data_IF_754131646478
#
_entry.id   IF_754131646478
#
_cell.length_a   1.000
_cell.length_b   1.000
_cell.length_c   1.000
_cell.angle_alpha   90.00
_cell.angle_beta   90.00
_cell.angle_gamma   90.00
#
_symmetry.space_group_name_H-M   'P 1'
#
loop_
_entity.id
_entity.type
_entity.pdbx_description
1 polymer ?
#
# COMPACT_ATOMS: atom_id res chain seq x y z
N UNK A 1 18.30 -26.92 1.03
CA UNK A 1 16.71 -26.34 1.24
C UNK A 1 16.60 -25.22 2.03
N UNK A 2 17.58 -24.70 3.47
CA UNK A 2 17.34 -23.60 4.11
C UNK A 2 17.78 -22.02 3.58
N UNK A 3 18.28 -22.12 2.22
CA UNK A 3 18.60 -20.94 1.24
C UNK A 3 17.50 -20.35 0.79
N UNK A 4 16.85 -21.07 0.16
CA UNK A 4 15.47 -20.74 -0.69
C UNK A 4 14.59 -20.23 0.19
N UNK A 5 13.83 -20.79 1.75
CA UNK A 5 13.49 -20.26 2.12
C UNK A 5 13.66 -18.46 2.67
N UNK A 6 14.65 -18.63 2.90
CA UNK A 6 15.69 -17.12 3.15
C UNK A 6 15.40 -15.92 1.88
N UNK A 7 15.30 -16.39 0.63
CA UNK A 7 14.66 -15.61 -0.71
C UNK A 7 13.33 -15.33 -0.05
N UNK A 8 12.78 -16.38 -0.38
CA UNK A 8 11.41 -16.75 -0.12
C UNK A 8 10.59 -15.55 0.74
N UNK A 9 11.31 -15.29 2.23
CA UNK A 9 10.82 -14.76 2.87
C UNK A 9 11.39 -13.04 3.16
N UNK A 10 12.63 -12.82 2.44
CA UNK A 10 13.22 -11.68 1.78
C UNK A 10 12.25 -11.09 0.63
N UNK A 11 11.53 -11.92 -0.23
CA UNK A 11 11.21 -11.65 -1.34
C UNK A 11 9.93 -11.23 -0.49
N UNK A 12 9.10 -12.02 0.35
CA UNK A 12 7.78 -11.47 1.21
C UNK A 12 8.18 -10.35 1.57
N UNK A 13 8.99 -10.20 3.03
CA UNK A 13 8.91 -8.53 3.15
C UNK A 13 9.44 -7.83 2.86
N UNK A 14 10.08 -7.75 1.27
CA UNK A 14 10.17 -6.47 0.56
C UNK A 14 8.84 -6.29 -0.37
N UNK A 15 8.41 -7.49 -0.67
CA UNK A 15 7.25 -7.64 -1.23
C UNK A 15 5.74 -6.68 -0.18
N UNK A 16 5.77 -7.27 1.18
CA UNK A 16 4.92 -6.55 2.23
C UNK A 16 5.17 -5.23 2.75
N UNK A 17 6.61 -5.18 2.39
CA UNK A 17 6.95 -3.57 2.93
C UNK A 17 6.31 -2.86 1.50
N UNK A 18 6.45 -3.15 0.62
CA UNK A 18 5.87 -1.94 -0.58
C UNK A 18 4.77 -2.11 -1.37
N UNK A 19 4.11 -3.55 -1.29
CA UNK A 19 2.73 -3.78 -1.84
C UNK A 19 2.22 -3.53 -0.93
N UNK A 20 1.88 -3.69 0.61
CA UNK A 20 1.02 -3.26 1.69
C UNK A 20 0.25 -1.43 1.24
N UNK A 21 1.01 -0.50 1.02
CA UNK A 21 0.65 0.99 0.78
C UNK A 21 -0.22 0.67 -0.54
N UNK A 22 0.57 0.33 -1.58
CA UNK A 22 -0.13 0.15 -2.92
C UNK A 22 -1.33 -0.18 -3.32
N UNK A 23 -1.37 -1.29 -2.40
CA UNK A 23 -3.11 -1.96 -2.42
C UNK A 23 -3.96 -1.51 -1.90
N UNK A 24 -3.42 -0.26 -0.09
CA UNK A 24 -4.67 0.24 -0.06
C UNK A 24 -4.89 1.79 -0.64
N UNK A 25 -3.82 1.87 -1.32
CA UNK A 25 -4.26 3.03 -2.57
C UNK A 25 -5.15 2.13 -3.90
N UNK A 26 -5.09 1.23 -4.26
CA UNK A 26 -5.88 0.64 -4.98
C UNK A 26 -7.00 0.38 -4.77
N UNK A 27 -7.01 -0.18 -3.43
CA UNK A 27 -8.67 -0.07 -2.82
C UNK A 27 -9.42 0.98 -2.44
N UNK A 28 -8.71 1.99 -2.00
CA UNK A 28 -9.38 3.36 -1.87
C UNK A 28 -9.61 4.10 -2.84
N UNK A 29 -9.06 3.66 -3.99
CA UNK A 29 -9.66 4.54 -5.36
C UNK A 29 -10.56 3.63 -5.57
N UNK A 30 -10.23 2.40 -6.16
CA UNK A 30 -11.66 1.03 -6.49
C UNK A 30 -13.23 1.76 -5.12
N UNK A 31 -12.98 1.74 -4.07
CA UNK A 31 -13.84 2.70 -3.38
C UNK A 31 -14.71 3.79 -3.64
N UNK A 32 -13.48 4.87 -3.75
CA UNK A 32 -14.09 6.46 -4.24
C UNK A 32 -14.65 6.27 -5.81
N UNK A 33 -14.25 5.28 -6.34
CA UNK A 33 -14.85 5.16 -7.99
C UNK A 33 -16.47 4.54 -7.77
N UNK A 34 -16.28 3.25 -6.79
CA UNK A 34 -18.39 3.10 -6.89
C UNK A 34 -18.98 3.86 -6.17
N UNK A 35 -18.40 4.92 -5.13
CA UNK A 35 -19.47 5.44 -3.96
C UNK A 35 -19.46 6.92 -4.45
N UNK A 36 -18.53 7.48 -4.79
CA UNK A 36 -18.23 8.95 -4.70
C UNK A 36 -17.76 8.70 -6.24
N UNK A 37 -18.56 8.64 -7.29
CA UNK A 37 -17.57 8.94 -8.53
C UNK A 37 -17.12 10.48 -9.18
N UNK A 38 -18.08 11.47 -9.02
CA UNK A 38 -17.96 12.83 -8.77
C UNK A 38 -16.48 13.47 -8.16
N UNK A 39 -16.12 13.18 -7.43
CA UNK A 39 -14.99 13.43 -6.68
C UNK A 39 -13.96 12.49 -6.40
N UNK A 40 -14.30 11.34 -7.05
CA UNK A 40 -13.42 10.13 -7.02
C UNK A 40 -11.79 10.14 -7.10
N UNK A 41 -11.58 11.09 -8.38
CA UNK A 41 -9.89 11.53 -8.70
C UNK A 41 -9.32 12.12 -7.51
N UNK A 42 -9.81 13.47 -6.98
CA UNK A 42 -9.31 13.87 -5.75
C UNK A 42 -9.10 13.50 -4.58
N UNK A 43 -10.11 12.78 -3.72
CA UNK A 43 -10.07 11.69 -3.10
C UNK A 43 -9.26 10.70 -3.36
N UNK A 44 -8.87 10.32 -4.07
CA UNK A 44 -7.81 9.05 -4.78
C UNK A 44 -6.47 9.31 -4.63
N UNK A 45 -6.43 10.64 -4.66
CA UNK A 45 -5.41 11.93 -4.46
C UNK A 45 -5.19 11.99 -2.98
N UNK A 46 -5.73 12.46 -2.68
CA UNK A 46 -5.78 12.81 -1.24
C UNK A 46 -5.42 11.76 -0.06
N UNK A 47 -6.39 10.37 -0.57
CA UNK A 47 -6.13 9.06 -0.10
C UNK A 47 -4.38 8.60 -0.07
N UNK A 48 -4.20 8.69 -1.13
CA UNK A 48 -2.63 8.33 -1.78
C UNK A 48 -1.96 8.76 -0.78
N UNK A 49 -1.80 10.03 -0.32
CA UNK A 49 -0.95 10.81 0.86
C UNK A 49 -1.41 10.49 2.02
N UNK A 50 -2.26 9.99 2.50
CA UNK A 50 -2.54 9.61 3.61
C UNK A 50 -2.29 8.50 4.00
N UNK A 51 -1.92 7.37 2.65
CA UNK A 51 -1.71 5.98 3.11
C UNK A 51 0.25 5.93 2.92
N UNK A 52 0.54 6.65 1.86
CA UNK A 52 2.02 7.08 2.26
C UNK A 52 2.55 7.87 3.23
N UNK A 53 2.14 9.00 3.82
CA UNK A 53 2.00 9.60 5.43
C UNK A 53 1.83 8.29 6.31
N UNK A 54 1.16 7.12 6.48
CA UNK A 54 1.26 6.59 7.63
C UNK A 54 2.41 5.49 7.40
N UNK A 55 2.62 4.77 6.17
CA UNK A 55 3.93 4.15 5.43
C UNK A 55 5.32 4.60 5.73
N UNK A 56 5.11 6.16 6.00
CA UNK A 56 6.47 6.67 5.91
C UNK A 56 6.88 6.39 7.59
N UNK A 57 5.55 7.07 8.24
CA UNK A 57 5.27 6.97 9.56
C UNK A 57 5.85 5.57 10.55
N UNK A 58 5.32 4.70 9.97
CA UNK A 58 5.09 3.17 10.66
C UNK A 58 6.37 2.32 9.53
N UNK A 59 6.93 2.76 8.95
CA UNK A 59 8.35 2.09 8.22
C UNK A 59 9.17 2.67 9.30
N UNK A 60 9.48 3.93 9.58
CA UNK A 60 10.53 4.00 10.32
C UNK A 60 10.91 3.77 11.65
N UNK A 61 9.49 2.71 12.15
CA UNK A 61 10.18 1.96 13.64
C UNK A 61 9.99 0.21 13.28
N UNK A 62 10.30 -0.18 12.27
CA UNK A 62 11.03 -1.30 11.97
C UNK A 62 12.21 -1.00 11.27
#
# INVERSE_FOLDING_TARGET
MKWLYKKVIQTIGFLFGNLIPLAAIILGGVFFVIFIPEYSVLLTAIWAVVVLVIDIRYSKRH
#
